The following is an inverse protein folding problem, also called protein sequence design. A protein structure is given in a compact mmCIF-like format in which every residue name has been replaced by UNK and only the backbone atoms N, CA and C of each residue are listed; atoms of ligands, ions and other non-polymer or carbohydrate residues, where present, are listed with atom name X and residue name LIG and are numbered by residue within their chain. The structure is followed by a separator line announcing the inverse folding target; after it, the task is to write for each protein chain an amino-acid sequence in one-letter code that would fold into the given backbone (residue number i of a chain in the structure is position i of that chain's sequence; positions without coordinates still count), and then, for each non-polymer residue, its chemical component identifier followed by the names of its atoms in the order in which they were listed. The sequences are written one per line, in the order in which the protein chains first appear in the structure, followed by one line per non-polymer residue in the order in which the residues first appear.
data_IF_588600005588
#
_entry.id   IF_588600005588
#
_cell.length_a   1.000
_cell.length_b   1.000
_cell.length_c   1.000
_cell.angle_alpha   90.00
_cell.angle_beta   90.00
_cell.angle_gamma   90.00
#
_symmetry.space_group_name_H-M   'P 1'
#
loop_
_entity.id
_entity.type
_entity.pdbx_description
1 polymer ?
#
# COMPACT_ATOMS: atom_id res chain seq x y z
N UNK A 1 -15.49 -22.28 22.73
CA UNK A 1 -15.70 -21.20 21.84
C UNK A 1 -14.22 -20.55 21.67
N UNK A 2 -13.63 -20.66 21.09
CA UNK A 2 -11.96 -19.32 20.61
C UNK A 2 -12.68 -18.37 20.10
N UNK A 3 -12.94 -17.32 20.97
CA UNK A 3 -13.10 -15.87 20.50
C UNK A 3 -12.13 -15.38 19.43
N UNK A 4 -11.86 -16.08 18.71
CA UNK A 4 -10.53 -15.28 17.27
C UNK A 4 -10.77 -13.89 17.55
N UNK A 5 -10.02 -13.00 18.26
CA UNK A 5 -9.84 -11.51 18.57
C UNK A 5 -8.87 -11.01 17.10
N UNK A 6 -9.58 -10.97 15.87
CA UNK A 6 -9.04 -10.23 14.71
C UNK A 6 -8.53 -9.27 15.16
N UNK A 7 -7.20 -9.07 15.49
CA UNK A 7 -6.20 -7.84 16.30
C UNK A 7 -6.82 -6.95 14.61
N UNK A 8 -7.08 -6.07 14.53
CA UNK A 8 -7.37 -5.29 13.69
C UNK A 8 -5.81 -4.55 13.51
N UNK A 9 -4.80 -4.54 12.76
CA UNK A 9 -3.89 -3.39 12.85
C UNK A 9 -4.59 -2.10 13.40
N UNK A 10 -3.74 -0.93 14.23
CA UNK A 10 -3.76 0.15 14.21
C UNK A 10 -3.43 0.64 12.86
N UNK A 11 -3.93 2.49 12.61
CA UNK A 11 -3.22 2.93 11.76
C UNK A 11 -1.86 3.22 11.15
N UNK A 12 -1.37 3.65 12.65
CA UNK A 12 0.28 3.77 12.63
C UNK A 12 0.88 2.31 13.06
N UNK A 13 0.13 1.08 13.09
CA UNK A 13 0.85 0.00 12.94
C UNK A 13 1.07 -0.45 11.00
N UNK A 14 -0.03 -0.33 10.98
CA UNK A 14 -0.15 0.11 8.57
C UNK A 14 0.96 0.66 8.08
N UNK A 15 1.12 1.90 9.17
CA UNK A 15 1.69 2.89 8.42
C UNK A 15 2.91 2.30 8.62
N UNK A 16 3.45 2.35 9.97
CA UNK A 16 5.15 1.60 9.74
C UNK A 16 5.17 0.59 9.38
N UNK A 17 4.22 -0.53 9.00
CA UNK A 17 4.48 -1.60 8.04
C UNK A 17 4.83 -0.90 6.20
N UNK A 18 4.54 -0.56 5.78
CA UNK A 18 4.20 0.47 4.36
C UNK A 18 5.93 0.67 4.77
N UNK A 19 5.93 1.75 5.32
CA UNK A 19 7.56 2.17 5.58
C UNK A 19 9.14 1.26 5.72
N UNK A 20 8.37 0.73 7.20
CA UNK A 20 9.75 -0.63 7.14
C UNK A 20 9.86 -1.43 6.27
N UNK A 21 8.54 -1.82 4.94
CA UNK A 21 8.65 -2.89 4.00
C UNK A 21 9.16 -2.31 2.55
N UNK A 22 8.72 -1.27 2.74
CA UNK A 22 8.99 0.06 1.66
C UNK A 22 9.98 -0.76 -0.02
N UNK A 23 11.23 -0.77 0.62
CA UNK A 23 12.05 -1.27 -0.34
C UNK A 23 11.40 -2.76 -1.30
N UNK A 24 11.09 -3.22 -0.18
CA UNK A 24 10.64 -4.87 -0.90
C UNK A 24 9.06 -4.71 -1.62
N UNK A 25 8.25 -3.64 -1.10
CA UNK A 25 6.87 -3.72 -2.03
C UNK A 25 7.60 -2.73 -3.24
N UNK A 26 8.21 -2.07 -3.30
CA UNK A 26 8.75 -1.97 -5.25
C UNK A 26 9.14 -2.65 -5.61
N UNK A 27 9.99 -3.80 -5.02
CA UNK A 27 10.35 -4.99 -5.90
C UNK A 27 9.49 -6.09 -6.35
N UNK A 28 8.50 -6.21 -5.17
CA UNK A 28 7.36 -7.15 -5.42
C UNK A 28 5.98 -7.09 -5.61
N UNK A 29 5.53 -5.57 -5.58
CA UNK A 29 4.30 -5.15 -6.65
C UNK A 29 4.40 -5.16 -8.13
N UNK A 30 3.44 -6.01 -8.76
CA UNK A 30 3.31 -5.94 -9.84
C UNK A 30 2.13 -5.16 -10.22
N UNK A 31 1.20 -5.19 -9.54
CA UNK A 31 -0.66 -4.19 -9.66
C UNK A 31 -0.58 -3.47 -9.33
N UNK A 32 0.49 -2.55 -9.14
CA UNK A 32 0.46 -1.21 -8.67
C UNK A 32 -0.90 -0.30 -9.08
N UNK A 33 -0.96 0.06 -10.39
CA UNK A 33 -2.54 0.49 -10.64
C UNK A 33 -3.74 0.43 -9.87
N UNK A 34 -4.38 -1.28 -9.65
CA UNK A 34 -5.39 -1.75 -8.73
C UNK A 34 -4.90 -1.08 -7.59
N UNK A 35 -3.49 -1.23 -7.16
CA UNK A 35 -3.58 -0.44 -5.54
C UNK A 35 -3.73 1.23 -5.74
N UNK A 36 -3.41 1.78 -6.71
CA UNK A 36 -3.22 3.04 -6.99
C UNK A 36 -4.45 3.54 -7.25
N UNK A 37 -5.50 2.73 -7.58
CA UNK A 37 -6.97 3.16 -8.16
C UNK A 37 -7.74 2.98 -6.26
N UNK A 38 -7.47 1.83 -6.02
CA UNK A 38 -7.98 1.56 -4.42
C UNK A 38 -7.84 3.00 -3.54
N UNK A 39 -6.61 3.51 -3.69
CA UNK A 39 -6.55 5.01 -3.07
C UNK A 39 -7.71 5.91 -3.69
N UNK A 40 -8.26 6.11 -4.69
CA UNK A 40 -8.88 6.75 -5.13
C UNK A 40 -8.78 8.36 -5.13
N UNK A 41 -9.62 9.63 -4.52
CA UNK A 41 -9.03 10.51 -4.00
C UNK A 41 -8.17 11.10 -3.35
N UNK A 42 -7.37 10.14 -2.71
CA UNK A 42 -6.43 10.34 -1.80
C UNK A 42 -5.11 10.57 -2.99
N UNK A 43 -5.22 10.14 -4.05
CA UNK A 43 -4.83 10.21 -5.10
C UNK A 43 -4.91 10.69 -6.01
N UNK A 44 -4.48 11.92 -5.89
CA UNK A 44 -4.49 13.43 -7.08
C UNK A 44 -5.08 12.97 -8.99
N UNK A 45 -5.85 12.89 -9.63
CA UNK A 45 -5.98 12.72 -10.54
C UNK A 45 -4.55 12.52 -11.60
N UNK A 46 -3.63 14.21 -11.65
CA UNK A 46 -2.58 14.12 -12.40
C UNK A 46 -1.32 13.52 -11.78
N UNK A 47 -1.31 13.24 -10.45
CA UNK A 47 -0.46 11.96 -10.06
C UNK A 47 -0.51 10.36 -10.43
N UNK A 48 -2.27 10.07 -10.67
CA UNK A 48 -2.71 9.13 -10.95
C UNK A 48 -1.88 8.85 -12.52
N UNK A 49 -2.34 9.94 -13.28
CA UNK A 49 -1.79 9.79 -14.68
C UNK A 49 -0.25 9.53 -14.66
N UNK A 50 0.15 10.40 -13.68
CA UNK A 50 1.77 10.25 -13.96
C UNK A 50 2.13 8.90 -13.74
N UNK A 51 1.88 8.23 -12.47
CA UNK A 51 2.03 6.81 -12.16
C UNK A 51 1.54 6.05 -13.15
N UNK A 52 0.95 5.90 -13.95
CA UNK A 52 0.18 5.19 -15.12
C UNK A 52 0.92 5.40 -16.52
N UNK A 53 1.42 6.18 -16.41
CA UNK A 53 2.81 6.70 -17.26
C UNK A 53 3.66 5.77 -17.27
N UNK A 54 4.67 5.56 -15.93
CA UNK A 54 5.85 4.71 -15.58
C UNK A 54 5.67 3.71 -16.28
N UNK A 55 7.14 2.73 -16.97
CA UNK A 55 7.37 1.94 -18.09
C UNK A 55 7.43 0.61 -17.31
N UNK A 56 7.43 0.95 -15.87
CA UNK A 56 7.46 -0.31 -15.53
C UNK A 56 6.70 -0.50 -13.58
N UNK A 57 6.91 -1.20 -12.99
CA UNK A 57 5.99 -1.25 -11.64
C UNK A 57 6.57 -0.94 -10.48
N UNK A 58 8.03 -1.07 -10.65
CA UNK A 58 8.63 -0.62 -9.58
C UNK A 58 9.14 1.19 -9.52
N UNK A 59 9.02 1.59 -11.09
CA UNK A 59 9.06 2.96 -11.26
C UNK A 59 8.01 3.59 -10.51
N UNK A 60 6.28 3.30 -10.53
CA UNK A 60 5.25 3.32 -10.48
C UNK A 60 4.81 3.63 -9.36
N UNK A 61 5.49 2.46 -8.26
CA UNK A 61 6.05 2.18 -6.74
C UNK A 61 6.59 3.55 -6.40
N UNK A 62 7.69 3.71 -6.63
CA UNK A 62 9.02 4.69 -6.65
C UNK A 62 7.83 6.31 -6.74
N UNK A 63 7.09 6.58 -7.61
CA UNK A 63 6.20 7.64 -7.91
C UNK A 63 5.07 7.70 -6.38
N UNK A 64 4.55 6.62 -6.53
CA UNK A 64 3.66 6.62 -5.10
C UNK A 64 3.73 6.82 -3.93
N UNK A 65 5.41 6.62 -3.66
CA UNK A 65 6.15 7.04 -2.26
C UNK A 65 5.31 8.38 -2.04
N UNK A 66 5.83 9.31 -2.74
CA UNK A 66 4.97 11.19 -2.91
C UNK A 66 3.85 11.14 -2.13
N UNK A 67 2.59 10.81 -3.08
CA UNK A 67 1.23 10.52 -2.41
C UNK A 67 1.19 10.35 -0.64
N UNK A 68 1.61 9.00 -0.70
CA UNK A 68 2.04 8.24 0.66
C UNK A 68 2.95 9.00 1.94
N UNK A 69 3.44 9.69 1.60
CA UNK A 69 4.32 10.77 2.47
C UNK A 69 3.41 11.93 2.89
N UNK A 70 3.08 12.84 2.10
CA UNK A 70 2.00 13.81 1.77
C UNK A 70 0.73 13.48 2.81
N UNK A 71 0.37 12.36 2.47
CA UNK A 71 -1.18 12.14 2.82
C UNK A 71 -1.15 11.42 4.20
N UNK A 72 0.46 11.68 4.48
CA UNK A 72 0.81 10.88 6.37
C UNK A 72 -0.05 9.33 6.30
N UNK A 73 -0.13 8.94 7.84
CA UNK A 73 -0.75 7.40 8.32
C UNK A 73 -1.90 7.24 7.57
N UNK A 74 -2.63 7.69 7.38
CA UNK A 74 -4.05 7.45 6.68
C UNK A 74 -3.82 7.43 5.49
N UNK A 75 -2.88 7.86 4.62
CA UNK A 75 -2.90 7.23 3.03
C UNK A 75 -2.31 6.03 3.42
N UNK A 76 -1.26 5.88 3.88
CA UNK A 76 -0.32 4.58 4.52
C UNK A 76 -1.22 3.62 4.80
N UNK A 77 -2.28 3.46 5.66
CA UNK A 77 -3.15 2.89 5.97
C UNK A 77 -4.11 2.12 5.38
N UNK A 78 -4.78 2.96 3.89
CA UNK A 78 -5.54 2.53 3.16
C UNK A 78 -4.77 2.05 2.07
N UNK A 79 -3.44 2.66 1.68
CA UNK A 79 -2.93 1.61 0.79
C UNK A 79 -2.25 -0.09 1.14
N UNK A 80 -2.01 -0.13 3.10
CA UNK A 80 -1.67 -1.45 3.18
C UNK A 80 -3.00 -2.36 3.35
N UNK A 81 -4.40 -2.06 3.03
CA UNK A 81 -5.77 -2.42 2.78
C UNK A 81 -5.97 -2.73 1.66
N UNK A 82 -5.80 -2.15 0.63
CA UNK A 82 -5.58 -2.18 -0.75
C UNK A 82 -4.53 -3.76 -1.16
N UNK A 83 -3.37 -3.46 -0.42
CA UNK A 83 -1.88 -4.21 -0.98
C UNK A 83 -2.55 -5.64 0.28
N UNK A 84 -3.15 -5.70 0.95
CA UNK A 84 -3.93 -7.30 1.63
C UNK A 84 -4.58 -7.46 0.70
N UNK A 85 -5.79 -6.70 0.22
CA UNK A 85 -6.84 -7.01 -0.48
C UNK A 85 -6.42 -7.87 -2.05
N UNK A 86 -5.31 -7.34 -2.40
CA UNK A 86 -4.92 -7.65 -3.86
C UNK A 86 -3.90 -8.73 -3.81
N UNK A 87 -2.91 -8.30 -2.57
CA UNK A 87 -1.27 -9.20 -2.72
C UNK A 87 -1.70 -9.89 -0.68
N UNK A 88 -2.60 -10.31 -0.62
CA UNK A 88 -2.49 -11.26 0.84
C UNK A 88 -1.28 -11.76 1.16
N UNK A 89 -1.32 -12.56 0.20
CA UNK A 89 0.51 -13.38 0.68
C UNK A 89 1.47 -12.69 0.52
N UNK A 90 2.33 -11.00 0.05
CA UNK A 90 2.77 -10.36 0.26
C UNK A 90 2.70 -10.10 1.51
N UNK A 91 1.61 -9.35 2.33
CA UNK A 91 1.42 -8.98 3.36
C UNK A 91 1.61 -9.79 4.46
N UNK A 92 1.53 -11.40 4.08
CA UNK A 92 1.75 -12.60 5.15
C UNK A 92 3.44 -12.28 5.79
N UNK A 93 3.83 -12.70 4.11
CA UNK A 93 5.50 -12.77 3.61
C UNK A 93 6.51 -11.98 4.68
N UNK A 94 5.96 -10.78 4.57
CA UNK A 94 6.53 -9.11 4.98
C UNK A 94 6.06 -9.15 6.37
N UNK A 95 5.04 -9.85 6.97
CA UNK A 95 4.93 -9.61 8.57
C UNK A 95 3.37 -8.81 8.88
N UNK A 96 2.61 -8.99 8.25
CA UNK A 96 1.27 -8.17 8.38
C UNK A 96 0.47 -8.90 8.97
N UNK A 97 -0.31 -8.49 9.78
CA UNK A 97 -1.78 -8.96 10.54
C UNK A 97 -3.18 -8.83 10.03
N UNK A 98 -4.09 -9.87 10.23
CA UNK A 98 -4.98 -10.09 9.68
C UNK A 98 -6.35 -10.05 10.33
#
# INVERSE_FOLDING_TARGET
MVCASTKTMSIQDKAKFVDRNWAKLIQAVSEVMAITEALGDMVHPETLSKIERQDTSQDKMRMLHGPLGSGGDKVKAAFYDALKAQHRHLVERLGGSF
#
